data_IF_051072122072
#
_entry.id   IF_051072122072
#
_cell.length_a   1.000
_cell.length_b   1.000
_cell.length_c   1.000
_cell.angle_alpha   90.00
_cell.angle_beta   90.00
_cell.angle_gamma   90.00
#
_symmetry.space_group_name_H-M   'P 1'
#
loop_
_entity.id
_entity.type
_entity.pdbx_description
1 polymer ?
#
# COMPACT_ATOMS: atom_id res chain seq x y z
N UNK A 1 -3.14 -10.39 -8.37
CA UNK A 1 -1.88 -9.42 -8.51
C UNK A 1 -2.59 -8.13 -7.39
N UNK A 2 -1.49 -8.15 -6.74
CA UNK A 2 -1.55 -7.42 -5.57
C UNK A 2 -1.44 -5.88 -5.34
N UNK A 3 -2.36 -5.13 -5.07
CA UNK A 3 -1.83 -3.59 -4.37
C UNK A 3 -1.75 -3.44 -3.23
N UNK A 4 -0.51 -2.36 -2.77
CA UNK A 4 -0.21 -2.36 -0.82
C UNK A 4 -0.74 -0.63 -1.07
N UNK A 5 -0.95 -0.64 -0.31
CA UNK A 5 -0.75 0.89 0.64
C UNK A 5 0.30 0.88 1.76
N UNK A 6 1.69 2.01 1.53
CA UNK A 6 2.29 1.62 2.82
C UNK A 6 2.05 3.04 3.20
N UNK A 7 2.49 3.20 4.68
CA UNK A 7 2.00 3.58 5.65
C UNK A 7 3.46 4.51 6.06
N UNK A 8 4.17 5.52 5.76
CA UNK A 8 5.31 5.79 6.51
C UNK A 8 5.06 6.58 7.46
N UNK A 9 5.38 6.84 8.82
CA UNK A 9 5.30 7.14 9.89
C UNK A 9 6.87 7.67 10.19
N UNK A 10 6.89 8.26 11.32
CA UNK A 10 9.05 8.91 11.37
C UNK A 10 9.23 7.78 12.12
N UNK A 11 8.90 6.89 12.76
CA UNK A 11 9.24 5.43 13.29
C UNK A 11 8.79 4.20 13.18
N UNK A 12 7.75 4.62 11.81
CA UNK A 12 7.18 3.18 12.06
C UNK A 12 6.93 2.96 10.30
N UNK A 13 6.58 1.80 9.66
CA UNK A 13 5.89 1.62 8.68
C UNK A 13 4.94 0.50 8.77
N UNK A 14 3.79 0.78 7.65
CA UNK A 14 2.57 0.11 8.21
C UNK A 14 1.98 -0.76 6.55
N UNK A 15 1.80 -1.68 6.51
CA UNK A 15 1.80 -2.32 5.27
C UNK A 15 0.11 -2.90 4.89
N UNK A 16 -0.56 -2.30 4.06
CA UNK A 16 -1.69 -3.20 3.75
C UNK A 16 -2.30 -3.27 2.55
N UNK A 17 -2.66 -4.78 2.37
CA UNK A 17 -2.45 -5.46 0.97
C UNK A 17 -3.93 -5.04 0.78
N UNK A 18 -4.33 -5.55 -0.55
CA UNK A 18 -5.49 -5.34 -1.67
C UNK A 18 -5.32 -6.16 -2.73
N UNK A 19 -6.32 -6.82 -3.00
CA UNK A 19 -6.54 -7.95 -3.92
C UNK A 19 -6.83 -7.28 -5.52
N UNK A 20 -7.81 -5.60 -5.46
CA UNK A 20 -7.93 -5.11 -6.31
C UNK A 20 -7.55 -3.76 -6.08
N UNK A 21 -7.47 -3.34 -8.04
CA UNK A 21 -6.96 -1.50 -7.84
C UNK A 21 -7.90 -0.69 -7.00
N UNK A 22 -9.42 -1.10 -7.14
CA UNK A 22 -10.10 0.09 -6.79
C UNK A 22 -10.55 0.20 -5.15
N UNK A 23 -10.29 -1.56 -4.18
CA UNK A 23 -10.54 -0.96 -2.96
C UNK A 23 -8.88 -0.50 -2.50
N UNK A 24 -7.53 -0.67 -2.95
CA UNK A 24 -6.58 -0.06 -2.97
C UNK A 24 -6.70 1.52 -3.47
N UNK A 25 -7.25 2.31 -4.35
CA UNK A 25 -7.49 3.30 -4.32
C UNK A 25 -8.01 4.19 -3.67
N UNK A 26 -9.51 3.44 -3.09
CA UNK A 26 -10.33 4.02 -2.56
C UNK A 26 -9.83 4.32 -1.18
N UNK A 27 -8.99 3.19 -0.66
CA UNK A 27 -8.29 3.69 0.81
C UNK A 27 -7.21 4.98 0.37
N UNK A 28 -6.33 4.66 -0.77
CA UNK A 28 -5.96 6.03 -0.35
C UNK A 28 -6.24 7.17 -0.52
N UNK A 29 -7.40 7.38 -1.37
CA UNK A 29 -7.73 8.55 -1.44
C UNK A 29 -8.45 8.94 0.07
N UNK A 30 -8.69 7.99 1.18
CA UNK A 30 -9.37 8.22 2.47
C UNK A 30 -8.19 8.76 3.23
N UNK A 31 -6.99 8.47 2.86
CA UNK A 31 -5.74 8.35 3.94
C UNK A 31 -4.62 9.60 3.18
N UNK A 32 -4.47 9.60 1.77
CA UNK A 32 -3.52 10.70 0.94
C UNK A 32 -3.55 12.11 1.52
N UNK A 33 -4.86 12.32 2.63
CA UNK A 33 -3.97 13.70 3.50
C UNK A 33 -3.79 13.34 4.79
N UNK A 34 -3.31 11.54 5.30
CA UNK A 34 -3.34 11.70 6.68
C UNK A 34 -1.73 12.68 7.47
N UNK A 35 -1.53 12.32 8.45
CA UNK A 35 -0.28 13.13 9.21
C UNK A 35 0.68 12.35 8.58
N UNK A 36 0.61 11.13 7.86
CA UNK A 36 1.52 10.19 7.33
C UNK A 36 2.10 10.07 5.70
N UNK A 37 3.17 9.85 5.18
CA UNK A 37 3.11 9.22 3.81
C UNK A 37 2.52 8.26 3.35
N UNK A 38 1.40 7.97 2.14
CA UNK A 38 1.17 7.20 2.05
C UNK A 38 1.37 6.63 0.30
N UNK A 39 2.10 5.42 0.60
CA UNK A 39 2.50 5.36 -1.00
C UNK A 39 1.70 4.05 -1.38
N UNK A 40 0.65 4.11 -2.64
CA UNK A 40 -0.08 3.43 -3.57
C UNK A 40 0.96 2.64 -4.32
N UNK A 41 1.24 1.73 -4.21
CA UNK A 41 2.09 0.46 -4.73
C UNK A 41 1.45 -0.69 -5.48
N UNK A 42 1.75 -1.38 -6.62
CA UNK A 42 1.35 -2.74 -7.30
C UNK A 42 2.35 -3.17 -7.06
N UNK A 43 1.79 -4.27 -6.25
CA UNK A 43 3.28 -5.05 -6.18
C UNK A 43 2.95 -6.24 -7.66
N UNK A 44 4.24 -6.93 -7.55
CA UNK A 44 4.49 -8.20 -8.35
C UNK A 44 4.51 -9.30 -7.73
N UNK A 45 3.97 -10.44 -7.36
CA UNK A 45 4.10 -11.39 -6.83
C UNK A 45 6.14 -12.27 -7.20
N UNK A 46 6.62 -11.66 -5.88
CA UNK A 46 7.93 -11.94 -6.58
C UNK A 46 8.12 -13.48 -6.22
N UNK A 47 8.79 -14.44 -7.40
CA UNK A 47 8.63 -15.69 -7.71
C UNK A 47 10.29 -15.41 -6.65
N UNK A 48 9.67 -16.13 -4.90
CA UNK A 48 10.77 -16.37 -4.58
C UNK A 48 11.63 -17.99 -4.96
N UNK A 49 12.40 -17.69 -5.90
CA UNK A 49 13.69 -18.50 -6.46
C UNK A 49 14.69 -19.09 -4.80
N UNK A 50 14.46 -19.97 -4.25
CA UNK A 50 15.53 -20.29 -3.50
C UNK A 50 16.79 -20.74 -3.83
#
# INVERSE_FOLDING_TARGET
MKYYLIFIWDYDVYVHEHDTKENAIKDYERYKYSECKVILAKGKELNWEV
#
